data_IF_341723388242
#
_entry.id   IF_341723388242
#
_cell.length_a   1.000
_cell.length_b   1.000
_cell.length_c   1.000
_cell.angle_alpha   90.00
_cell.angle_beta   90.00
_cell.angle_gamma   90.00
#
_symmetry.space_group_name_H-M   'P 1'
#
loop_
_entity.id
_entity.type
_entity.pdbx_description
1 polymer ?
#
# COMPACT_ATOMS: atom_id res chain seq x y z
N UNK A 1 -15.73 14.22 12.75
CA UNK A 1 -16.17 13.85 11.40
C UNK A 1 -17.82 13.06 11.62
N UNK A 2 -18.63 13.33 10.40
CA UNK A 2 -19.96 12.53 10.26
C UNK A 2 -20.03 10.78 10.09
N UNK A 3 -19.79 10.14 11.10
CA UNK A 3 -19.97 8.68 10.79
C UNK A 3 -21.15 8.21 10.12
N UNK A 4 -20.93 7.10 9.31
CA UNK A 4 -21.96 6.05 8.60
C UNK A 4 -22.97 5.74 9.72
N UNK A 5 -24.34 5.67 9.63
CA UNK A 5 -25.36 5.16 10.43
C UNK A 5 -25.33 3.72 10.97
N UNK A 6 -24.27 2.97 10.34
CA UNK A 6 -24.43 1.38 10.61
C UNK A 6 -23.29 1.59 11.38
N UNK A 7 -22.29 2.54 11.05
CA UNK A 7 -20.73 2.47 12.03
C UNK A 7 -21.22 3.14 13.21
N UNK A 8 -22.02 4.23 13.37
CA UNK A 8 -22.58 4.41 14.68
C UNK A 8 -23.10 3.21 15.37
N UNK A 9 -24.23 2.88 14.71
CA UNK A 9 -24.75 1.92 15.85
C UNK A 9 -24.34 0.58 16.10
N UNK A 10 -23.06 0.26 15.36
CA UNK A 10 -22.02 -0.47 15.87
C UNK A 10 -21.48 -0.20 17.32
N UNK A 11 -20.89 1.36 16.95
CA UNK A 11 -20.04 1.76 18.32
C UNK A 11 -20.77 1.60 19.28
N UNK A 12 -22.33 2.04 19.21
CA UNK A 12 -23.25 1.85 20.45
C UNK A 12 -23.38 1.01 21.17
N UNK A 13 -22.79 0.16 20.48
CA UNK A 13 -22.61 -1.69 21.41
C UNK A 13 -21.26 -1.98 22.39
N UNK A 14 -20.54 -1.22 22.05
CA UNK A 14 -19.39 -1.16 22.65
C UNK A 14 -19.36 -1.32 24.37
N UNK A 15 -18.96 -1.76 24.78
CA UNK A 15 -18.44 -1.99 26.55
C UNK A 15 -17.55 -1.33 26.56
N UNK A 16 -16.89 -0.93 27.81
CA UNK A 16 -15.73 -0.47 27.97
C UNK A 16 -14.42 -1.46 28.34
N UNK A 17 -14.93 -2.45 29.41
CA UNK A 17 -14.58 -3.46 29.66
C UNK A 17 -15.21 -5.10 29.64
N UNK A 18 -15.26 -5.73 28.30
CA UNK A 18 -15.72 -6.94 27.99
C UNK A 18 -15.13 -7.38 28.73
N UNK A 19 -16.37 -8.67 29.49
CA UNK A 19 -15.97 -9.81 30.50
C UNK A 19 -16.28 -11.37 30.22
N UNK A 20 -17.24 -11.03 28.57
CA UNK A 20 -17.77 -12.44 28.16
C UNK A 20 -17.16 -12.23 26.79
N UNK A 21 -17.80 -13.48 25.64
CA UNK A 21 -16.97 -13.26 24.31
C UNK A 21 -18.57 -12.86 23.74
N UNK A 22 -19.81 -12.86 24.33
CA UNK A 22 -20.59 -12.04 23.46
C UNK A 22 -20.35 -10.81 23.49
N UNK A 23 -19.81 -9.96 24.33
CA UNK A 23 -19.62 -8.67 24.62
C UNK A 23 -17.90 -8.34 23.42
N UNK A 24 -17.46 -9.33 23.70
CA UNK A 24 -15.88 -9.07 22.76
C UNK A 24 -16.54 -9.42 21.48
N UNK A 25 -17.62 -10.05 20.82
CA UNK A 25 -17.88 -10.05 19.68
C UNK A 25 -18.30 -9.35 18.95
N UNK A 26 -18.77 -7.72 19.75
CA UNK A 26 -18.94 -6.87 19.49
C UNK A 26 -17.56 -5.75 18.69
N UNK A 27 -16.86 -6.21 19.33
CA UNK A 27 -15.60 -5.35 19.08
C UNK A 27 -15.02 -5.92 17.58
N UNK A 28 -15.38 -7.67 17.52
CA UNK A 28 -14.88 -8.46 16.40
C UNK A 28 -15.31 -8.09 15.45
N UNK A 29 -16.87 -7.89 15.61
CA UNK A 29 -17.90 -7.35 14.40
C UNK A 29 -17.32 -6.10 13.48
N UNK A 30 -16.93 -5.02 14.71
CA UNK A 30 -16.37 -3.90 14.10
C UNK A 30 -14.84 -4.11 12.78
N UNK A 31 -14.48 -5.17 13.88
CA UNK A 31 -13.04 -5.49 12.64
C UNK A 31 -13.55 -6.04 11.18
N UNK A 32 -14.65 -6.72 11.99
CA UNK A 32 -14.79 -7.28 10.67
C UNK A 32 -15.82 -7.20 9.79
N UNK A 33 -16.15 -6.13 9.65
CA UNK A 33 -17.21 -5.35 8.93
C UNK A 33 -16.42 -4.08 8.10
N UNK A 34 -15.28 -3.36 9.27
CA UNK A 34 -15.09 -2.18 8.77
C UNK A 34 -13.25 -2.06 8.68
N UNK A 35 -12.93 -3.56 8.76
CA UNK A 35 -11.27 -3.42 9.12
C UNK A 35 -10.85 -3.12 9.78
N UNK A 36 -9.44 -2.99 9.91
CA UNK A 36 -8.45 -2.30 10.93
C UNK A 36 -8.16 -0.62 11.23
N UNK A 37 -8.00 -0.24 9.77
CA UNK A 37 -7.84 0.85 9.21
C UNK A 37 -9.30 1.74 8.57
N UNK A 38 -9.02 2.90 8.60
CA UNK A 38 -9.60 3.72 7.94
C UNK A 38 -8.35 4.23 7.00
N UNK A 39 -9.21 4.95 5.35
CA UNK A 39 -8.62 5.63 4.56
C UNK A 39 -8.50 7.44 5.11
N UNK A 40 -7.71 8.05 5.68
CA UNK A 40 -7.29 9.07 5.78
C UNK A 40 -7.03 10.05 4.92
N UNK A 41 -6.84 9.52 4.22
CA UNK A 41 -6.03 10.57 2.84
C UNK A 41 -6.46 10.00 1.27
N UNK A 42 -6.31 10.18 0.14
CA UNK A 42 -6.51 9.42 -0.84
C UNK A 42 -6.00 10.44 -2.10
N UNK A 43 -5.30 9.87 -2.94
CA UNK A 43 -4.66 10.60 -3.92
C UNK A 43 -5.72 10.03 -4.93
N UNK A 44 -5.43 10.78 -6.40
CA UNK A 44 -6.62 10.01 -7.34
C UNK A 44 -5.73 10.80 -8.63
N UNK A 45 -6.05 10.24 -9.71
CA UNK A 45 -5.51 10.38 -11.17
C UNK A 45 -5.44 9.41 -12.20
N UNK A 46 -4.67 9.52 -12.58
CA UNK A 46 -3.75 8.10 -13.57
C UNK A 46 -2.72 7.97 -12.84
N UNK A 47 -2.53 7.06 -13.41
CA UNK A 47 -1.54 5.91 -13.53
C UNK A 47 -1.05 5.20 -14.12
N UNK A 48 0.24 4.82 -14.71
CA UNK A 48 0.78 4.09 -15.93
C UNK A 48 1.82 3.09 -15.47
N UNK A 49 1.92 2.10 -15.18
CA UNK A 49 2.59 0.88 -14.35
C UNK A 49 3.41 0.10 -15.57
N UNK A 50 5.11 0.13 -15.66
CA UNK A 50 5.22 -0.60 -17.11
C UNK A 50 6.37 -1.43 -16.26
N UNK A 51 6.03 -2.91 -16.45
CA UNK A 51 6.32 -3.97 -15.99
C UNK A 51 7.18 -4.82 -17.00
N UNK A 52 9.00 -4.75 -16.79
CA UNK A 52 10.08 -5.15 -17.16
C UNK A 52 9.98 -6.66 -17.08
N UNK A 53 10.17 -7.52 -17.82
CA UNK A 53 10.61 -8.84 -16.89
C UNK A 53 11.78 -8.95 -18.02
N UNK A 54 12.75 -9.74 -17.33
CA UNK A 54 13.97 -9.72 -17.69
C UNK A 54 14.67 -11.12 -17.56
N UNK A 55 15.21 -11.95 -18.51
CA UNK A 55 15.47 -13.81 -18.38
C UNK A 55 16.69 -13.64 -17.76
N UNK A 56 16.60 -14.63 -17.01
CA UNK A 56 17.73 -15.35 -16.07
C UNK A 56 18.93 -15.16 -16.14
N UNK A 57 18.64 -15.70 -17.59
CA UNK A 57 20.75 -15.59 -18.08
C UNK A 57 21.61 -14.62 -18.45
N UNK A 58 20.26 -12.77 -18.53
CA UNK A 58 20.68 -12.00 -18.88
C UNK A 58 21.33 -11.66 -17.79
N UNK A 59 19.95 -11.55 -16.22
CA UNK A 59 20.53 -11.34 -15.39
C UNK A 59 21.74 -11.46 -14.91
N UNK A 60 22.42 -13.26 -14.95
CA UNK A 60 23.56 -13.64 -14.89
C UNK A 60 25.18 -12.92 -16.08
N UNK A 61 24.63 -12.38 -16.78
CA UNK A 61 25.65 -11.83 -17.32
C UNK A 61 25.83 -10.38 -17.42
N UNK A 62 25.05 -9.54 -16.54
CA UNK A 62 24.65 -8.51 -16.71
C UNK A 62 24.82 -7.95 -15.23
N UNK A 63 25.62 -7.02 -14.76
CA UNK A 63 25.20 -6.17 -13.56
C UNK A 63 24.28 -5.47 -13.04
N UNK A 64 23.66 -5.40 -12.05
CA UNK A 64 21.92 -5.10 -11.86
C UNK A 64 21.89 -3.37 -12.29
N UNK A 65 23.09 -2.70 -11.98
CA UNK A 65 22.95 -0.88 -12.34
C UNK A 65 22.62 -1.03 -14.30
N UNK A 66 23.29 -1.85 -14.85
CA UNK A 66 23.26 -2.10 -16.20
C UNK A 66 21.93 -2.65 -16.74
N UNK A 67 21.64 -3.21 -16.35
CA UNK A 67 19.96 -3.64 -16.60
C UNK A 67 19.41 -2.56 -16.34
N UNK A 68 19.18 -2.11 -15.23
CA UNK A 68 18.72 -0.87 -14.96
C UNK A 68 18.94 0.34 -15.70
N UNK A 69 19.88 0.78 -16.15
CA UNK A 69 19.82 1.62 -17.36
C UNK A 69 19.01 1.52 -18.61
N UNK A 70 19.71 0.37 -18.81
CA UNK A 70 18.49 -0.64 -20.06
C UNK A 70 16.93 -0.43 -19.98
N UNK A 71 16.77 -0.68 -18.74
CA UNK A 71 15.32 -0.37 -18.26
C UNK A 71 14.78 1.23 -18.81
N UNK A 72 15.76 1.80 -17.79
CA UNK A 72 15.20 3.15 -17.75
C UNK A 72 15.54 4.13 -19.38
N UNK A 73 16.22 3.92 -20.56
CA UNK A 73 16.31 3.94 -21.49
C UNK A 73 14.79 3.54 -22.40
N UNK A 74 14.60 2.15 -22.44
CA UNK A 74 13.41 1.99 -22.84
C UNK A 74 12.25 2.56 -22.48
N UNK A 75 12.18 2.36 -21.31
CA UNK A 75 10.76 3.24 -20.59
C UNK A 75 10.85 4.71 -21.71
N UNK A 76 12.01 5.77 -21.38
CA UNK A 76 11.72 6.66 -22.07
C UNK A 76 11.60 6.49 -23.52
N UNK A 77 11.77 5.73 -24.30
CA UNK A 77 11.65 5.22 -25.68
C UNK A 77 9.84 5.36 -25.52
N UNK A 78 9.70 4.13 -24.56
CA UNK A 78 7.85 3.89 -24.87
C UNK A 78 7.24 4.65 -24.52
N UNK A 79 7.47 5.98 -23.54
CA UNK A 79 7.18 7.12 -23.00
C UNK A 79 6.97 7.86 -24.48
N UNK A 80 8.04 8.02 -24.62
CA UNK A 80 8.11 9.38 -25.99
C UNK A 80 7.46 8.64 -27.11
N UNK A 81 6.84 7.55 -27.33
CA UNK A 81 6.55 6.83 -28.72
C UNK A 81 4.59 7.06 -28.42
N UNK A 82 4.89 7.26 -27.13
CA UNK A 82 2.91 6.94 -26.80
C UNK A 82 2.84 8.38 -26.65
N UNK A 83 3.45 9.83 -26.76
CA UNK A 83 3.46 11.21 -26.30
C UNK A 83 3.41 11.58 -27.70
N UNK A 84 3.93 11.00 -28.95
CA UNK A 84 3.76 11.82 -30.42
C UNK A 84 3.13 13.22 -30.32
N UNK A 85 1.76 12.99 -29.96
CA UNK A 85 0.86 13.80 -29.96
C UNK A 85 1.41 15.20 -29.35
N UNK A 86 2.49 15.61 -28.77
CA UNK A 86 3.46 16.38 -28.01
C UNK A 86 4.76 16.20 -28.46
N UNK A 87 5.15 17.86 -29.61
CA UNK A 87 6.26 18.19 -29.45
C UNK A 87 7.72 17.57 -28.64
N UNK A 88 8.07 16.40 -28.30
CA UNK A 88 8.73 15.91 -27.52
C UNK A 88 9.71 15.39 -28.26
N UNK A 89 10.99 15.97 -28.61
CA UNK A 89 12.48 15.90 -29.52
C UNK A 89 12.75 14.99 -28.27
N UNK A 90 12.69 13.54 -28.43
CA UNK A 90 13.19 12.90 -27.89
C UNK A 90 13.81 11.52 -28.63
N UNK A 91 15.40 11.00 -27.57
CA UNK A 91 16.13 9.40 -28.07
C UNK A 91 15.66 8.34 -29.09
N UNK A 92 16.24 8.60 -29.87
CA UNK A 92 16.25 7.06 -30.46
C UNK A 92 16.16 6.12 -29.42
N UNK A 93 15.33 4.29 -29.44
CA UNK A 93 15.55 3.72 -28.68
C UNK A 93 17.18 3.34 -28.52
N UNK A 94 17.64 3.32 -27.41
CA UNK A 94 19.39 3.32 -27.78
C UNK A 94 19.31 1.72 -26.53
N UNK A 95 18.15 1.10 -26.25
CA UNK A 95 18.00 -0.22 -25.90
C UNK A 95 18.77 -1.14 -26.66
N UNK A 96 19.91 -2.23 -25.97
CA UNK A 96 20.67 -2.76 -26.79
C UNK A 96 19.80 -4.48 -27.35
N UNK A 97 19.73 -4.60 -28.86
CA UNK A 97 19.14 -5.42 -29.09
C UNK A 97 19.29 -6.81 -28.25
N UNK A 98 20.26 -7.02 -27.62
CA UNK A 98 20.35 -8.47 -26.82
C UNK A 98 19.28 -7.73 -25.50
N UNK A 99 19.58 -6.76 -24.95
CA UNK A 99 18.20 -6.24 -23.91
C UNK A 99 16.62 -6.75 -24.27
N UNK A 100 16.38 -6.48 -25.64
CA UNK A 100 14.99 -6.23 -26.28
C UNK A 100 14.80 -7.82 -26.27
N UNK A 101 15.69 -8.55 -26.63
CA UNK A 101 15.43 -9.90 -27.05
C UNK A 101 15.17 -10.70 -25.79
N UNK A 102 15.75 -10.23 -24.48
CA UNK A 102 15.90 -11.06 -23.05
C UNK A 102 14.51 -10.36 -22.42
N UNK A 103 13.85 -9.71 -22.83
CA UNK A 103 12.69 -8.72 -22.05
C UNK A 103 11.43 -8.61 -22.95
N UNK A 104 10.63 -8.84 -21.52
CA UNK A 104 9.15 -8.55 -21.81
C UNK A 104 8.86 -7.62 -21.34
N UNK A 105 8.09 -6.59 -21.96
CA UNK A 105 7.41 -5.21 -21.37
C UNK A 105 5.97 -5.10 -21.65
N UNK A 106 5.56 -5.25 -20.21
CA UNK A 106 3.70 -5.11 -20.50
C UNK A 106 3.84 -3.67 -19.30
N UNK A 107 2.68 -2.79 -20.38
CA UNK A 107 2.28 -1.78 -19.17
C UNK A 107 0.68 -1.65 -19.37
N UNK A 108 0.39 -1.68 -18.07
CA UNK A 108 -0.90 -1.30 -17.12
C UNK A 108 -1.46 0.14 -17.55
N UNK A 109 -2.53 0.26 -17.72
CA UNK A 109 -3.14 1.62 -17.63
C UNK A 109 -4.23 1.66 -16.47
N UNK A 110 -3.93 2.79 -15.59
CA UNK A 110 -4.99 2.70 -14.25
C UNK A 110 -5.80 4.56 -14.40
N UNK A 111 -7.08 4.65 -14.45
CA UNK A 111 -7.99 3.35 -14.82
C UNK A 111 -7.52 2.94 -16.23
N UNK A 112 -8.04 1.54 -16.34
CA UNK A 112 -8.01 0.38 -17.53
C UNK A 112 -8.68 1.36 -18.83
N UNK A 113 -7.56 1.03 -19.80
CA UNK A 113 -7.95 1.35 -21.38
C UNK A 113 -8.08 0.10 -22.29
N UNK A 114 -9.46 -0.42 -22.97
CA UNK A 114 -9.38 -1.08 -23.76
C UNK A 114 -8.76 -1.15 -24.56
N UNK A 115 -7.54 -1.81 -25.40
CA UNK A 115 -6.92 -1.92 -26.34
C UNK A 115 -6.92 -2.83 -27.46
N UNK A 116 -7.48 -2.25 -28.85
CA UNK A 116 -7.91 -3.07 -29.92
C UNK A 116 -6.26 -2.80 -30.80
N UNK A 117 -5.82 -3.88 -31.70
CA UNK A 117 -4.52 -3.82 -32.85
C UNK A 117 -5.00 -2.70 -33.44
N UNK A 118 -6.46 -2.05 -33.42
CA UNK A 118 -6.21 -0.47 -34.22
C UNK A 118 -6.28 0.86 -33.30
N UNK A 119 -6.46 0.46 -32.17
CA UNK A 119 -5.61 1.66 -31.25
C UNK A 119 -4.43 1.15 -30.28
N UNK A 120 -3.70 0.73 -30.46
CA UNK A 120 -2.86 0.22 -29.96
C UNK A 120 -1.78 1.30 -29.72
N UNK A 121 -1.69 2.47 -31.01
CA UNK A 121 -1.07 3.61 -30.96
C UNK A 121 -1.44 4.77 -30.07
N UNK A 122 -3.22 4.93 -29.83
CA UNK A 122 -3.76 5.77 -28.93
C UNK A 122 -3.94 5.43 -27.43
N UNK A 123 -3.49 4.74 -27.27
CA UNK A 123 -4.09 3.95 -25.62
C UNK A 123 -3.31 5.44 -24.27
N UNK A 124 -2.33 6.22 -24.64
CA UNK A 124 -1.92 7.06 -23.92
C UNK A 124 -3.40 8.53 -23.90
N UNK A 125 -3.06 8.38 -25.15
CA UNK A 125 -4.45 9.69 -25.61
C UNK A 125 -5.97 9.48 -24.70
N UNK A 126 -6.34 7.96 -25.17
CA UNK A 126 -7.22 7.29 -24.57
C UNK A 126 -7.46 7.25 -22.67
N UNK A 127 -6.46 6.91 -22.54
CA UNK A 127 -5.58 6.92 -20.92
C UNK A 127 -5.70 8.10 -20.56
N UNK A 128 -5.42 8.98 -20.97
CA UNK A 128 -4.94 10.89 -20.38
C UNK A 128 -6.47 11.51 -20.14
N UNK A 129 -7.68 10.85 -21.08
CA UNK A 129 -8.76 11.31 -21.43
C UNK A 129 -9.37 10.89 -20.10
N UNK A 130 -9.44 9.51 -19.68
CA UNK A 130 -9.75 9.10 -18.77
C UNK A 130 -9.32 9.15 -17.39
N UNK A 131 -8.29 9.43 -17.39
CA UNK A 131 -7.79 9.78 -16.19
C UNK A 131 -8.03 11.25 -16.03
N UNK A 132 -8.50 11.78 -16.85
CA UNK A 132 -8.79 13.01 -16.35
C UNK A 132 -10.61 13.36 -16.02
N UNK A 133 -10.96 12.55 -16.94
CA UNK A 133 -12.59 12.43 -16.64
C UNK A 133 -13.00 11.46 -15.43
N UNK A 134 -12.31 10.36 -15.56
CA UNK A 134 -12.75 8.94 -14.42
C UNK A 134 -11.25 8.72 -13.73
N UNK A 135 -10.57 9.89 -12.90
CA UNK A 135 -9.78 9.07 -12.08
C UNK A 135 -10.26 7.93 -11.26
N UNK A 136 -8.72 7.29 -10.90
CA UNK A 136 -8.94 6.38 -9.84
C UNK A 136 -8.23 6.64 -8.83
N UNK A 137 -7.96 5.93 -7.47
CA UNK A 137 -7.51 6.52 -6.69
C UNK A 137 -6.00 5.31 -6.60
N UNK A 138 -5.05 6.37 -6.82
CA UNK A 138 -3.31 6.05 -6.99
C UNK A 138 -2.75 5.54 -5.91
N UNK A 139 -3.10 6.14 -4.76
CA UNK A 139 -2.66 6.38 -3.29
C UNK A 139 -3.28 6.63 -2.05
N UNK A 140 -3.38 5.57 -1.24
CA UNK A 140 -3.91 6.30 0.14
C UNK A 140 -2.93 5.51 1.30
N UNK A 141 -3.37 6.97 2.28
CA UNK A 141 -2.69 6.79 3.52
C UNK A 141 -3.51 6.25 4.57
N UNK A 142 -3.24 4.79 5.61
CA UNK A 142 -4.26 4.43 5.94
C UNK A 142 -3.99 4.86 7.83
N UNK A 143 -4.41 4.89 8.16
CA UNK A 143 -4.95 5.79 9.80
C UNK A 143 -5.58 4.76 10.73
N UNK A 144 -4.86 4.00 11.54
CA UNK A 144 -5.53 3.34 12.64
C UNK A 144 -6.91 3.68 13.02
N UNK A 145 -7.81 2.36 12.43
CA UNK A 145 -9.18 2.34 12.89
C UNK A 145 -9.69 3.52 14.94
N UNK A 146 -8.57 3.13 15.58
CA UNK A 146 -8.69 3.87 17.13
C UNK A 146 -8.54 5.18 17.02
N UNK A 147 -8.36 5.94 16.26
CA UNK A 147 -8.01 7.01 16.19
C UNK A 147 -9.48 7.93 15.71
N UNK A 148 -10.37 7.30 15.23
CA UNK A 148 -11.86 7.88 15.08
C UNK A 148 -12.69 7.74 16.60
N UNK A 149 -12.21 7.01 17.41
CA UNK A 149 -12.49 6.65 18.83
C UNK A 149 -12.18 7.93 19.74
N UNK A 150 -11.66 9.13 19.55
CA UNK A 150 -11.27 9.90 19.92
C UNK A 150 -11.96 10.63 21.21
N UNK A 151 -13.20 10.50 20.87
CA UNK A 151 -14.43 10.86 22.18
C UNK A 151 -15.01 9.66 22.92
N UNK A 152 -14.55 8.26 22.26
CA UNK A 152 -14.66 7.01 23.54
C UNK A 152 -13.84 7.32 24.44
N UNK A 153 -14.60 6.35 25.64
CA UNK A 153 -13.43 5.79 27.18
C UNK A 153 -12.23 5.46 26.43
N UNK A 154 -11.04 5.55 27.22
CA UNK A 154 -10.31 5.40 26.88
C UNK A 154 -9.99 3.84 27.00
N UNK A 155 -10.58 2.96 27.59
CA UNK A 155 -10.81 1.42 28.06
C UNK A 155 -11.40 0.99 26.31
N UNK A 156 -12.35 1.55 25.87
CA UNK A 156 -12.87 0.77 24.45
C UNK A 156 -11.59 0.98 23.54
N UNK A 157 -11.25 2.31 23.42
CA UNK A 157 -9.66 2.41 22.23
C UNK A 157 -8.69 1.40 22.33
N UNK A 158 -8.23 1.12 23.54
CA UNK A 158 -7.34 0.70 24.85
C UNK A 158 -7.64 -1.35 23.71
N UNK A 159 -9.22 -1.36 24.37
CA UNK A 159 -9.54 -3.12 23.85
C UNK A 159 -9.49 -2.87 22.81
N UNK A 160 -10.11 -1.97 21.89
CA UNK A 160 -9.94 -2.03 20.21
C UNK A 160 -8.74 -2.44 19.56
N UNK A 161 -7.97 -1.51 20.41
CA UNK A 161 -6.72 -1.88 19.46
C UNK A 161 -5.79 -3.00 20.04
N UNK A 162 -6.06 -3.38 21.26
CA UNK A 162 -5.75 -4.96 21.38
C UNK A 162 -6.47 -5.88 20.72
N UNK A 163 -7.81 -5.82 20.04
CA UNK A 163 -8.18 -6.44 19.65
C UNK A 163 -7.50 -6.34 17.72
N UNK A 164 -7.20 -5.57 17.22
CA UNK A 164 -6.72 -5.12 16.23
C UNK A 164 -5.23 -5.52 16.04
N UNK A 165 -4.31 -5.58 17.04
CA UNK A 165 -3.39 -6.04 17.16
C UNK A 165 -3.27 -7.20 17.39
N UNK A 166 -4.06 -8.31 18.17
CA UNK A 166 -4.12 -9.54 17.76
C UNK A 166 -4.46 -9.91 16.54
N UNK A 167 -6.18 -9.51 15.53
CA UNK A 167 -5.78 -9.82 14.38
C UNK A 167 -5.45 -9.89 13.64
N UNK A 168 -4.32 -8.92 13.73
CA UNK A 168 -3.26 -8.90 12.44
C UNK A 168 -1.61 -9.16 12.76
N UNK A 169 -1.30 -10.23 14.14
CA UNK A 169 -0.36 -10.68 14.21
C UNK A 169 -1.20 -12.42 14.11
N UNK A 170 -2.76 -12.63 14.30
CA UNK A 170 -2.71 -14.10 14.34
C UNK A 170 -4.03 -14.08 13.08
N UNK A 171 -4.12 -13.18 12.20
CA UNK A 171 -4.99 -13.85 10.92
C UNK A 171 -6.38 -14.01 11.66
N UNK A 172 -6.95 -13.93 13.23
CA UNK A 172 -8.15 -14.85 13.49
C UNK A 172 -8.59 -13.78 14.11
N UNK A 173 -9.88 -13.64 14.64
CA UNK A 173 -10.44 -12.43 15.56
C UNK A 173 -10.26 -13.49 16.75
N UNK A 174 -9.93 -12.72 17.99
CA UNK A 174 -9.86 -13.33 19.49
C UNK A 174 -11.06 -13.70 20.04
N UNK A 175 -10.96 -14.61 20.78
CA UNK A 175 -11.99 -14.62 22.01
C UNK A 175 -11.75 -13.51 23.03
N UNK A 176 -12.28 -13.47 24.46
CA UNK A 176 -11.77 -12.67 25.78
C UNK A 176 -11.12 -13.40 26.28
N UNK A 177 -10.66 -14.45 26.24
CA UNK A 177 -9.67 -15.37 27.27
C UNK A 177 -8.65 -14.93 26.62
N UNK A 178 -8.45 -14.90 25.16
CA UNK A 178 -6.88 -14.92 24.27
C UNK A 178 -6.82 -13.68 24.55
N UNK A 179 -7.14 -12.52 24.52
CA UNK A 179 -6.81 -10.75 24.72
C UNK A 179 -6.41 -10.72 26.54
N UNK A 180 -7.14 -11.34 27.22
CA UNK A 180 -6.55 -11.65 28.92
C UNK A 180 -5.31 -11.59 28.75
N UNK A 181 -4.98 -12.93 27.90
CA UNK A 181 -3.61 -14.01 27.88
C UNK A 181 -2.75 -12.63 27.23
N UNK A 182 -3.02 -11.73 26.33
CA UNK A 182 -2.27 -10.56 25.63
C UNK A 182 -1.69 -9.82 26.53
N UNK A 183 -2.91 -8.97 27.40
CA UNK A 183 -2.50 -7.83 28.16
C UNK A 183 -1.30 -7.90 28.87
N UNK A 184 -1.60 -9.23 29.41
CA UNK A 184 -1.09 -9.91 30.88
C UNK A 184 0.69 -9.73 30.42
N UNK A 185 0.76 -10.23 28.88
CA UNK A 185 2.20 -10.28 28.12
C UNK A 185 2.89 -8.97 28.31
N UNK A 186 2.03 -8.13 27.64
CA UNK A 186 2.43 -6.81 27.23
C UNK A 186 2.94 -5.95 28.99
N UNK A 187 1.81 -6.00 29.85
CA UNK A 187 2.14 -5.39 31.13
C UNK A 187 3.51 -6.08 31.67
N UNK A 188 3.53 -7.25 31.61
CA UNK A 188 5.12 -7.57 32.13
C UNK A 188 6.73 -7.42 31.58
N UNK A 189 6.32 -7.82 29.56
CA UNK A 189 7.23 -6.87 29.14
C UNK A 189 7.52 -5.51 29.51
N UNK A 190 6.30 -4.56 29.44
CA UNK A 190 6.46 -3.12 30.02
C UNK A 190 7.39 -3.20 31.26
N UNK A 191 7.11 -3.74 32.37
CA UNK A 191 7.88 -3.99 33.66
C UNK A 191 9.33 -4.69 33.86
N UNK A 192 9.78 -5.04 32.45
CA UNK A 192 11.17 -6.00 32.64
C UNK A 192 11.41 -4.56 32.07
N UNK A 193 11.15 -4.35 30.72
CA UNK A 193 12.03 -3.18 30.29
C UNK A 193 12.49 -2.39 30.94
N UNK A 194 10.83 -1.50 32.18
CA UNK A 194 11.49 -0.26 33.18
C UNK A 194 12.34 -0.64 33.86
N UNK A 195 12.93 -1.90 34.01
CA UNK A 195 14.01 -2.61 35.04
C UNK A 195 15.42 -2.11 34.52
N UNK A 196 14.91 -2.39 32.74
CA UNK A 196 16.31 -3.13 32.36
C UNK A 196 16.68 -1.32 32.04
N UNK A 197 15.90 -0.57 31.93
CA UNK A 197 16.67 1.37 31.21
C UNK A 197 17.44 1.80 31.71
N UNK A 198 17.98 1.45 33.26
CA UNK A 198 18.53 2.41 33.85
C UNK A 198 20.31 2.01 33.65
N UNK A 199 20.37 0.62 33.14
CA UNK A 199 21.65 0.20 32.55
C UNK A 199 21.98 0.40 31.41
N UNK A 200 21.20 0.35 30.06
CA UNK A 200 21.50 0.03 28.94
C UNK A 200 21.87 1.53 28.12
N UNK A 201 23.43 1.78 27.90
CA UNK A 201 24.00 2.70 27.31
C UNK A 201 23.72 2.37 25.95
N UNK A 202 23.10 3.58 25.50
CA UNK A 202 22.73 3.43 23.68
C UNK A 202 23.91 2.68 22.75
N UNK A 203 23.80 1.47 21.71
CA UNK A 203 24.56 1.28 21.10
C UNK A 203 23.44 0.84 19.66
N UNK A 204 23.94 1.59 19.05
CA UNK A 204 22.85 1.40 17.63
C UNK A 204 22.66 0.34 16.59
N UNK A 205 21.57 -0.09 16.30
CA UNK A 205 21.06 -1.28 15.62
C UNK A 205 21.43 -1.33 14.16
N UNK A 206 22.16 -2.39 13.68
CA UNK A 206 22.52 -3.23 12.45
C UNK A 206 21.65 -2.89 11.76
N UNK A 207 21.58 -2.62 10.15
CA UNK A 207 20.38 -2.83 9.26
C UNK A 207 20.42 -3.84 8.81
N UNK A 208 19.75 -4.47 8.28
CA UNK A 208 19.25 -5.88 7.68
C UNK A 208 18.60 -5.59 5.83
N UNK A 209 19.65 -6.27 4.92
CA UNK A 209 19.33 -6.39 3.70
C UNK A 209 18.08 -6.68 3.32
N UNK A 210 16.77 -6.25 2.21
CA UNK A 210 16.19 -6.79 1.56
C UNK A 210 15.93 -6.95 0.25
N UNK A 211 14.97 -8.10 -0.55
CA UNK A 211 14.61 -8.38 -1.93
C UNK A 211 14.18 -7.00 -2.45
N UNK A 212 14.98 -7.17 -3.48
CA UNK A 212 14.32 -5.88 -5.13
C UNK A 212 12.92 -6.42 -5.50
N UNK A 213 12.24 -6.07 -6.01
CA UNK A 213 11.33 -5.53 -7.20
C UNK A 213 11.08 -4.50 -7.49
N UNK A 214 11.65 -3.73 -8.68
CA UNK A 214 11.82 -2.41 -8.85
C UNK A 214 10.59 -2.08 -9.94
N UNK A 215 9.45 -1.29 -9.50
CA UNK A 215 8.90 -0.98 -9.62
C UNK A 215 9.01 0.60 -10.23
N UNK A 216 8.82 1.45 -11.87
CA UNK A 216 8.96 2.50 -11.60
C UNK A 216 7.70 3.17 -11.83
N UNK A 217 7.10 3.85 -10.93
CA UNK A 217 5.69 4.04 -10.54
C UNK A 217 5.93 5.67 -11.24
N UNK A 218 4.57 5.61 -12.89
CA UNK A 218 5.03 7.30 -13.03
C UNK A 218 3.24 8.07 -12.78
N UNK A 219 3.61 9.04 -11.56
CA UNK A 219 2.36 9.18 -11.00
C UNK A 219 2.06 11.20 -11.81
N UNK A 220 1.23 10.69 -12.41
CA UNK A 220 0.54 12.12 -12.92
C UNK A 220 -0.11 12.65 -12.02
N UNK A 221 0.25 13.72 -11.08
CA UNK A 221 -0.86 14.85 -10.45
C UNK A 221 -1.63 16.13 -11.18
N UNK A 222 -2.62 15.77 -11.70
CA UNK A 222 -3.74 16.34 -12.54
C UNK A 222 -4.45 17.37 -11.55
N UNK A 223 -3.49 17.73 -10.18
CA UNK A 223 -3.98 19.28 -9.64
C UNK A 223 -4.49 20.26 -10.45
N UNK A 224 -3.57 20.64 -11.72
CA UNK A 224 -3.77 21.64 -12.36
C UNK A 224 -3.97 21.61 -13.76
N UNK A 225 -5.09 20.71 -14.61
CA UNK A 225 -5.46 20.92 -16.10
C UNK A 225 -7.44 21.09 -15.87
#
# INVERSE_FOLDING_TARGET
>A
LRFDPIFNRSLSKLIANPTTDTQQMYYNQIISTFGTHYISSIVIGGVVEMFTQVSSKYQEHYDKQSIEKQMSIGFGSILSQMSVSHNFNFEVDNTTEEFKKNTEIEVKFSPSVMTTPTTKHKQWDIWLDRASSTPVVINRTLSPLTDLFIEYPIEIRRHLNLTIDYYLRNGKLPTIDQLSSVDLRKKRSINVAQRLLPHLQYTEPRRRRKRFVNSNLFLLNLKNA
#
